data_IF_472680007409
#
_entry.id   IF_472680007409
#
_cell.length_a   1.000
_cell.length_b   1.000
_cell.length_c   1.000
_cell.angle_alpha   90.00
_cell.angle_beta   90.00
_cell.angle_gamma   90.00
#
_symmetry.space_group_name_H-M   'P 1'
#
loop_
_entity.id
_entity.type
_entity.pdbx_description
1 polymer ?
#
# COMPACT_ATOMS: atom_id res chain seq x y z
N UNK A 1 -64.16 9.10 -4.18
CA UNK A 1 -62.61 8.98 -3.99
C UNK A 1 -61.74 7.93 -3.55
N UNK A 2 -60.54 7.78 -4.32
CA UNK A 2 -59.91 6.57 -3.64
C UNK A 2 -58.72 6.30 -4.76
N UNK A 3 -58.60 7.11 -6.06
CA UNK A 3 -57.68 6.76 -7.25
C UNK A 3 -56.49 7.66 -6.72
N UNK A 4 -56.24 8.32 -5.67
CA UNK A 4 -55.18 9.12 -5.51
C UNK A 4 -54.05 8.63 -4.77
N UNK A 5 -54.28 7.35 -3.98
CA UNK A 5 -53.32 7.13 -3.14
C UNK A 5 -52.75 5.71 -3.51
N UNK A 6 -53.60 5.53 -5.00
CA UNK A 6 -52.16 4.85 -5.72
C UNK A 6 -50.86 5.12 -6.61
N UNK A 7 -50.90 6.30 -7.02
CA UNK A 7 -50.04 6.93 -8.20
C UNK A 7 -49.01 7.27 -6.76
N UNK A 8 -49.32 7.27 -5.50
CA UNK A 8 -48.03 7.65 -4.44
C UNK A 8 -47.31 7.07 -4.21
N UNK A 9 -47.38 5.20 -3.87
CA UNK A 9 -47.38 4.30 -3.92
C UNK A 9 -46.05 3.57 -5.19
N UNK A 10 -46.63 3.95 -6.37
CA UNK A 10 -45.63 4.13 -7.46
C UNK A 10 -44.50 4.97 -7.71
N UNK A 11 -44.53 6.41 -6.79
CA UNK A 11 -43.46 7.12 -6.79
C UNK A 11 -42.36 7.12 -5.85
N UNK A 12 -42.94 6.10 -4.89
CA UNK A 12 -42.19 5.80 -4.06
C UNK A 12 -40.60 4.47 -4.15
N UNK A 13 -41.31 4.26 -5.13
CA UNK A 13 -40.28 2.63 -5.58
C UNK A 13 -39.18 3.13 -6.52
N UNK A 14 -39.28 4.69 -7.28
CA UNK A 14 -38.11 5.03 -8.13
C UNK A 14 -36.98 5.45 -7.40
N UNK A 15 -37.24 5.86 -6.38
CA UNK A 15 -35.90 6.60 -5.29
C UNK A 15 -35.35 5.93 -4.60
N UNK A 16 -35.52 4.70 -4.13
CA UNK A 16 -34.86 3.56 -3.77
C UNK A 16 -33.40 2.76 -4.82
N UNK A 17 -33.52 3.30 -6.27
CA UNK A 17 -32.77 3.00 -6.90
C UNK A 17 -31.50 3.97 -7.29
N UNK A 18 -31.56 4.67 -5.96
CA UNK A 18 -29.89 5.57 -5.72
C UNK A 18 -29.23 5.11 -5.33
N UNK A 19 -27.97 4.02 -6.08
CA UNK A 19 -26.78 3.92 -6.00
C UNK A 19 -26.24 3.26 -4.47
N UNK A 20 -26.54 2.13 -4.52
CA UNK A 20 -25.58 1.40 -3.67
C UNK A 20 -24.35 1.33 -4.25
N UNK A 21 -23.44 2.32 -4.35
CA UNK A 21 -22.27 2.40 -4.58
C UNK A 21 -21.56 1.61 -3.38
N UNK A 22 -21.71 0.47 -3.68
CA UNK A 22 -21.16 -0.63 -2.72
C UNK A 22 -19.56 -0.31 -3.13
N UNK A 23 -18.78 0.79 -2.10
CA UNK A 23 -17.27 0.97 -2.20
C UNK A 23 -17.56 -0.49 -1.53
N UNK A 24 -16.44 -1.25 -2.58
CA UNK A 24 -15.62 -2.36 -2.21
C UNK A 24 -14.85 -1.82 -1.43
N UNK A 25 -14.72 -1.52 -0.53
CA UNK A 25 -13.74 -1.10 0.59
C UNK A 25 -12.49 -2.57 0.04
N UNK A 26 -11.51 -2.18 -1.07
CA UNK A 26 -10.33 -2.85 -1.06
C UNK A 26 -9.57 -2.75 0.26
N UNK A 27 -9.69 -3.88 1.11
CA UNK A 27 -9.18 -4.25 2.31
C UNK A 27 -7.46 -4.28 2.02
N UNK A 28 -7.37 -2.69 2.34
CA UNK A 28 -5.61 -2.68 2.55
C UNK A 28 -4.91 -2.87 3.47
N UNK A 29 -4.15 -4.06 2.72
CA UNK A 29 -3.67 -4.57 4.42
C UNK A 29 -2.35 -3.84 4.68
N UNK A 30 -1.64 -3.16 5.54
CA UNK A 30 -0.41 -2.20 5.98
C UNK A 30 0.15 -3.67 6.61
N UNK A 31 1.35 -3.78 6.18
CA UNK A 31 2.25 -4.95 6.63
C UNK A 31 3.15 -3.84 7.05
N UNK A 32 3.84 -4.33 8.05
CA UNK A 32 5.71 -4.10 8.75
C UNK A 32 6.40 -5.26 8.09
N UNK A 33 7.58 -5.06 6.97
CA UNK A 33 7.80 -6.00 6.59
C UNK A 33 9.24 -6.31 7.36
N UNK A 34 10.17 -4.97 7.51
CA UNK A 34 11.10 -5.34 8.09
C UNK A 34 11.24 -3.68 8.88
N UNK A 35 12.08 -3.70 10.12
CA UNK A 35 12.46 -2.56 10.58
C UNK A 35 13.50 -2.66 12.21
N UNK A 36 14.60 -2.10 11.38
CA UNK A 36 16.15 -2.35 12.44
C UNK A 36 16.33 -0.95 12.78
N UNK A 37 17.94 -1.24 13.78
CA UNK A 37 18.32 -0.25 13.65
C UNK A 37 19.61 -0.05 13.17
N UNK A 38 20.19 1.26 12.77
CA UNK A 38 21.42 1.41 11.92
C UNK A 38 22.75 1.51 11.98
N UNK A 39 23.82 0.64 12.39
CA UNK A 39 25.11 1.86 12.88
C UNK A 39 25.30 2.71 11.08
N UNK A 40 26.57 3.57 11.52
CA UNK A 40 26.64 4.47 10.60
C UNK A 40 26.82 3.79 9.14
N UNK A 41 27.85 2.56 8.80
CA UNK A 41 28.28 2.23 8.05
C UNK A 41 26.95 1.53 7.28
N UNK A 42 26.00 1.25 8.02
CA UNK A 42 24.78 0.12 7.23
C UNK A 42 24.11 1.55 6.26
N UNK A 43 23.85 2.40 6.68
CA UNK A 43 22.66 3.59 5.95
C UNK A 43 23.58 4.07 4.58
N UNK A 44 24.71 4.18 4.38
CA UNK A 44 25.48 4.26 3.08
C UNK A 44 25.16 2.89 2.36
N UNK A 45 24.84 1.80 2.76
CA UNK A 45 25.19 0.59 2.32
C UNK A 45 23.44 0.46 1.79
N UNK A 46 22.62 0.48 2.77
CA UNK A 46 20.95 0.38 2.26
C UNK A 46 20.66 1.57 1.56
N UNK A 47 21.32 2.58 1.65
CA UNK A 47 21.08 3.75 0.41
C UNK A 47 21.53 3.22 -0.93
N UNK A 48 22.77 2.61 -0.87
CA UNK A 48 22.85 2.90 -2.29
C UNK A 48 22.07 1.07 -2.96
N UNK A 49 21.61 0.43 -2.30
CA UNK A 49 21.23 -0.61 -2.68
C UNK A 49 19.55 -0.13 -3.10
N UNK A 50 19.17 0.61 -1.94
CA UNK A 50 17.65 1.36 -2.52
C UNK A 50 17.68 1.99 -3.68
N UNK A 51 18.89 2.71 -4.13
CA UNK A 51 18.88 3.49 -5.24
C UNK A 51 18.85 2.63 -5.96
N UNK A 52 19.54 1.22 -6.24
CA UNK A 52 19.84 0.37 -7.39
C UNK A 52 18.38 -0.41 -7.93
N UNK A 53 17.61 -1.16 -6.55
CA UNK A 53 16.40 -1.07 -7.05
C UNK A 53 15.35 -0.40 -7.21
N UNK A 54 15.00 0.91 -6.88
CA UNK A 54 14.23 1.70 -7.26
C UNK A 54 15.11 3.14 -7.80
N UNK A 55 15.17 3.69 -9.04
CA UNK A 55 16.34 4.83 -9.24
C UNK A 55 15.60 5.97 -9.19
N UNK A 56 14.32 6.23 -8.92
CA UNK A 56 14.10 7.28 -8.25
C UNK A 56 14.05 7.25 -6.77
N UNK A 57 14.58 6.57 -6.27
CA UNK A 57 14.84 6.77 -4.33
C UNK A 57 15.39 8.04 -4.28
N UNK A 58 14.70 9.51 -3.30
CA UNK A 58 15.45 10.07 -3.35
C UNK A 58 16.32 10.10 -1.92
N UNK A 59 16.84 11.13 -1.81
CA UNK A 59 18.31 11.44 -0.49
C UNK A 59 16.81 11.22 1.41
N UNK A 60 15.86 11.68 1.27
CA UNK A 60 14.96 11.37 2.27
C UNK A 60 13.60 10.79 1.75
N UNK A 61 13.40 10.18 2.69
CA UNK A 61 11.67 9.33 2.92
C UNK A 61 10.96 9.16 1.90
N UNK A 62 10.53 8.47 0.94
CA UNK A 62 9.48 8.15 0.09
C UNK A 62 8.63 7.02 0.30
N UNK A 63 7.30 7.14 -0.39
CA UNK A 63 6.51 6.35 -0.90
C UNK A 63 6.84 6.10 -2.29
N UNK A 64 7.10 4.46 -2.38
CA UNK A 64 7.02 3.96 -3.68
C UNK A 64 6.20 3.57 -4.18
N UNK A 65 5.67 3.71 -5.33
CA UNK A 65 4.49 3.36 -5.91
C UNK A 65 4.61 2.78 -6.80
N UNK A 66 4.66 0.93 -7.09
CA UNK A 66 4.79 0.33 -8.54
C UNK A 66 3.96 -0.69 -8.94
N UNK A 67 3.16 -1.31 -9.79
CA UNK A 67 2.24 -1.78 -9.98
C UNK A 67 3.18 -3.22 -10.51
N UNK A 68 2.73 -4.35 -10.57
CA UNK A 68 3.20 -5.96 -11.27
C UNK A 68 1.52 -5.92 -11.65
N UNK A 69 1.58 -7.03 -12.57
CA UNK A 69 0.23 -7.12 -13.39
C UNK A 69 -1.09 -5.71 -13.21
N UNK A 70 -1.89 -6.12 -13.13
CA UNK A 70 -3.12 -5.72 -12.78
C UNK A 70 -3.75 -4.65 -11.02
N UNK A 71 -2.24 -5.10 -10.50
CA UNK A 71 -2.05 -4.81 -8.73
C UNK A 71 -1.16 -3.91 -8.55
N UNK A 72 -1.97 -2.47 -7.72
CA UNK A 72 -1.43 -1.37 -7.66
C UNK A 72 -0.19 -1.71 -5.64
N UNK A 73 1.11 -1.45 -6.12
CA UNK A 73 1.59 -1.68 -4.68
C UNK A 73 2.21 -0.76 -3.94
N UNK A 74 2.01 -0.04 -2.97
CA UNK A 74 2.81 0.63 -1.77
C UNK A 74 3.93 0.07 -1.16
N UNK A 75 4.76 0.71 -1.47
CA UNK A 75 5.90 0.18 -0.22
C UNK A 75 6.50 1.50 0.35
N UNK A 76 6.34 1.76 1.39
CA UNK A 76 6.79 3.34 2.34
C UNK A 76 7.81 2.47 2.63
N UNK A 77 9.12 2.88 2.61
CA UNK A 77 10.66 3.23 3.07
C UNK A 77 10.54 4.18 4.23
N UNK A 78 11.51 4.17 4.81
CA UNK A 78 11.83 4.71 5.93
C UNK A 78 13.38 4.52 6.39
N UNK A 79 14.28 5.31 5.41
CA UNK A 79 15.51 5.38 6.00
C UNK A 79 15.99 6.59 6.62
N UNK A 80 16.42 6.69 8.07
CA UNK A 80 17.27 7.14 8.25
C UNK A 80 18.30 6.79 9.54
N UNK A 81 19.47 8.08 9.54
CA UNK A 81 20.72 7.45 10.27
C UNK A 81 20.67 6.43 11.14
N UNK A 82 19.69 5.77 11.98
CA UNK A 82 20.14 5.40 13.04
C UNK A 82 18.92 4.21 12.98
N UNK A 83 18.04 4.56 11.43
CA UNK A 83 16.63 3.33 11.38
C UNK A 83 16.44 2.90 10.53
N UNK A 84 15.82 1.97 10.36
CA UNK A 84 15.11 1.61 8.97
C UNK A 84 14.03 1.30 8.98
N UNK A 85 13.12 1.36 8.29
CA UNK A 85 11.57 1.05 8.40
C UNK A 85 11.45 0.65 6.83
N UNK A 86 10.64 -1.01 6.71
CA UNK A 86 10.21 -1.17 5.32
C UNK A 86 8.27 -1.77 5.57
N UNK A 87 7.59 -0.81 5.17
CA UNK A 87 6.04 -0.85 5.30
C UNK A 87 5.51 -1.53 3.48
N UNK A 88 4.60 -2.62 3.61
CA UNK A 88 4.56 -2.69 2.24
C UNK A 88 2.62 -2.87 2.32
N UNK A 89 2.28 -2.53 1.51
CA UNK A 89 0.54 -2.27 1.35
C UNK A 89 0.15 -2.66 0.03
N UNK A 90 -0.72 -3.84 0.03
CA UNK A 90 -1.32 -4.35 -1.19
C UNK A 90 -2.98 -4.17 -0.95
N UNK A 91 -3.76 -4.19 -1.81
CA UNK A 91 -5.66 -4.71 -2.24
C UNK A 91 -5.63 -6.28 -2.61
N UNK A 92 -6.50 -6.70 -1.33
CA UNK A 92 -6.70 -7.97 -1.62
C UNK A 92 -5.64 -9.44 -0.51
N UNK A 93 -5.03 -8.62 0.54
CA UNK A 93 -4.62 -9.78 1.30
C UNK A 93 -3.66 -10.66 0.71
N UNK A 94 -3.27 -10.45 -0.37
CA UNK A 94 -1.80 -11.42 -1.07
C UNK A 94 -0.66 -10.67 0.01
N UNK A 95 0.40 -12.35 -0.35
CA UNK A 95 1.07 -12.09 0.41
C UNK A 95 2.41 -10.95 -0.10
N UNK A 96 3.47 -10.97 0.59
CA UNK A 96 4.39 -9.95 0.08
C UNK A 96 5.18 -10.02 -0.69
N UNK A 97 5.10 -9.25 -2.21
CA UNK A 97 6.07 -9.41 -3.18
C UNK A 97 7.38 -9.86 -3.56
N UNK A 98 7.74 -10.60 -4.36
CA UNK A 98 9.01 -11.59 -4.67
C UNK A 98 9.94 -10.25 -4.00
N UNK A 99 9.63 -9.34 -4.81
CA UNK A 99 10.75 -7.82 -4.82
C UNK A 99 11.29 -7.33 -3.85
N UNK A 100 9.77 -7.18 -3.14
CA UNK A 100 10.19 -6.62 -1.56
C UNK A 100 10.39 -7.37 -0.87
N UNK A 101 10.53 -8.92 -0.50
CA UNK A 101 11.10 -10.21 -0.09
C UNK A 101 12.68 -10.09 -0.41
N UNK A 102 13.05 -9.81 -1.69
CA UNK A 102 14.08 -9.59 -2.27
C UNK A 102 14.90 -8.22 -1.51
N UNK A 103 14.26 -7.37 -1.54
CA UNK A 103 15.19 -6.40 -1.16
C UNK A 103 14.71 -6.38 0.82
N UNK A 104 14.22 -6.95 1.18
CA UNK A 104 14.25 -7.19 2.59
C UNK A 104 15.01 -8.05 3.28
N UNK A 105 15.63 -9.21 2.36
CA UNK A 105 16.61 -10.03 2.83
C UNK A 105 17.94 -9.22 2.11
N UNK A 106 18.24 -8.63 1.36
CA UNK A 106 18.73 -7.70 1.29
C UNK A 106 19.85 -6.68 2.17
N UNK A 107 18.94 -6.15 2.29
CA UNK A 107 18.65 -5.17 4.08
C UNK A 107 19.09 -5.81 5.38
N UNK A 108 18.49 -6.85 5.71
CA UNK A 108 18.73 -8.10 6.85
C UNK A 108 19.93 -8.27 6.70
N UNK A 109 20.81 -8.59 5.62
CA UNK A 109 22.19 -9.07 5.76
C UNK A 109 23.29 -7.81 5.22
N UNK A 110 23.07 -6.50 5.37
CA UNK A 110 23.45 -5.77 5.78
C UNK A 110 23.79 -5.08 7.50
N UNK A 111 22.22 -5.89 8.01
CA UNK A 111 22.61 -5.07 9.72
C UNK A 111 22.19 -6.17 10.46
N UNK A 112 22.69 -7.66 9.94
CA UNK A 112 23.18 -8.98 10.55
C UNK A 112 24.74 -8.54 10.74
#
# INVERSE_FOLDING_TARGET
>A
MKIKAVLFFLALLVLTSCAIKQEVSEESTNRMVYKTTLNKGDYEEIYRLLKSEFPDFPERRKKVVYSRGNQYYTLKINLKKNKFGLVYQNSGGQGVDDKVESVRSKIEAITE
#
